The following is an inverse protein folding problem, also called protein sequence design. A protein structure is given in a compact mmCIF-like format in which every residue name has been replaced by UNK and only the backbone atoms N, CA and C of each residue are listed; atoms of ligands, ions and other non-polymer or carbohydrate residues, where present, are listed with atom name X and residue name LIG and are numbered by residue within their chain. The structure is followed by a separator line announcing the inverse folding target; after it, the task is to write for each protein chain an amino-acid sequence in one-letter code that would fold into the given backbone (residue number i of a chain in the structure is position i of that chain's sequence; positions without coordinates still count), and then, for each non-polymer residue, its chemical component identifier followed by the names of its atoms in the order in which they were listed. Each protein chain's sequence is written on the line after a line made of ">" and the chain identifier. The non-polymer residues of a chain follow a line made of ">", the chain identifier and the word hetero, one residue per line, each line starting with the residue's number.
data_IF_612115713640
#
_entry.id   IF_612115713640
#
_cell.length_a   1.000
_cell.length_b   1.000
_cell.length_c   1.000
_cell.angle_alpha   90.00
_cell.angle_beta   90.00
_cell.angle_gamma   90.00
#
_symmetry.space_group_name_H-M   'P 1'
#
loop_
_entity.id
_entity.type
_entity.pdbx_description
1 polymer ?
#
# COMPACT_ATOMS: atom_id res chain seq x y z
N UNK A 1 5.26 11.68 -29.92
CA UNK A 1 5.38 10.79 -28.41
C UNK A 1 4.02 11.83 -27.64
N UNK A 2 3.07 10.74 -27.40
CA UNK A 2 1.57 11.24 -26.66
C UNK A 2 2.40 11.68 -25.16
N UNK A 3 2.75 12.87 -24.56
CA UNK A 3 3.34 13.05 -23.48
C UNK A 3 2.47 12.64 -22.30
N UNK A 4 2.17 11.47 -21.75
CA UNK A 4 1.10 11.09 -20.94
C UNK A 4 1.34 11.38 -19.68
N UNK A 5 1.10 12.03 -19.11
CA UNK A 5 0.63 12.75 -17.63
C UNK A 5 1.78 11.87 -16.55
N UNK A 6 2.75 12.07 -15.84
CA UNK A 6 3.20 11.28 -14.97
C UNK A 6 1.94 10.87 -13.77
N UNK A 7 2.12 9.49 -13.40
CA UNK A 7 0.74 9.10 -12.78
C UNK A 7 1.62 8.76 -11.50
N UNK A 8 0.72 9.43 -9.79
CA UNK A 8 1.42 8.45 -8.75
C UNK A 8 0.11 7.64 -8.55
N UNK A 9 0.51 6.67 -8.09
CA UNK A 9 -0.52 5.56 -8.06
C UNK A 9 -0.44 5.50 -6.09
N UNK A 10 -1.55 5.68 -5.33
CA UNK A 10 -1.43 5.38 -4.25
C UNK A 10 -2.14 3.89 -3.93
N UNK A 11 -1.86 3.08 -3.64
CA UNK A 11 -1.97 1.51 -2.95
C UNK A 11 -2.29 1.72 -1.86
N UNK A 12 -3.46 1.06 -1.14
CA UNK A 12 -4.31 1.41 -0.12
C UNK A 12 -5.38 -0.19 0.39
N UNK A 13 -5.22 -0.10 1.79
CA UNK A 13 -6.20 -1.31 2.27
C UNK A 13 -7.54 -0.67 2.57
N UNK A 14 -8.68 -0.77 2.17
CA UNK A 14 -9.69 0.01 2.50
C UNK A 14 -10.35 -1.30 4.37
N UNK A 15 -10.33 -0.02 5.28
CA UNK A 15 -10.78 -0.97 6.38
C UNK A 15 -11.95 -2.21 6.50
N UNK A 16 -12.99 -1.23 5.68
CA UNK A 16 -13.69 -2.39 5.51
C UNK A 16 -13.74 -3.89 4.70
N UNK A 17 -12.79 -3.49 3.74
CA UNK A 17 -12.50 -4.85 2.68
C UNK A 17 -11.50 -5.58 3.67
N UNK A 18 -10.86 -4.98 4.91
CA UNK A 18 -9.77 -5.58 5.56
C UNK A 18 -10.90 -6.32 6.79
N UNK A 19 -11.82 -5.64 6.90
CA UNK A 19 -13.01 -6.65 7.82
C UNK A 19 -13.66 -7.49 7.42
N UNK A 20 -13.86 -7.07 6.29
CA UNK A 20 -14.80 -8.65 5.82
C UNK A 20 -14.31 -9.77 5.59
N UNK A 21 -13.06 -9.56 5.23
CA UNK A 21 -12.21 -10.69 5.02
C UNK A 21 -12.00 -11.20 5.93
N UNK A 22 -11.26 -10.76 7.18
CA UNK A 22 -11.44 -11.49 8.62
C UNK A 22 -12.77 -12.10 8.98
N UNK A 23 -13.16 -11.59 8.79
CA UNK A 23 -15.11 -12.42 9.10
C UNK A 23 -15.10 -13.63 8.08
N UNK A 24 -14.77 -13.28 6.89
CA UNK A 24 -14.66 -14.66 5.91
C UNK A 24 -14.09 -16.02 6.28
N UNK A 25 -12.62 -15.68 7.33
CA UNK A 25 -11.91 -16.50 7.42
C UNK A 25 -11.98 -16.72 8.86
N UNK A 26 -13.29 -16.31 9.43
CA UNK A 26 -13.77 -17.29 10.98
C UNK A 26 -13.42 -16.45 11.87
N UNK A 27 -12.55 -15.40 12.11
CA UNK A 27 -12.72 -14.50 12.81
C UNK A 27 -14.26 -13.67 13.59
N UNK A 28 -14.30 -13.71 14.99
CA UNK A 28 -15.26 -13.17 15.20
C UNK A 28 -15.30 -11.66 14.98
N UNK A 29 -16.51 -11.46 14.84
CA UNK A 29 -16.54 -9.50 14.62
C UNK A 29 -16.24 -8.37 15.39
N UNK A 30 -15.85 -8.96 16.63
CA UNK A 30 -15.76 -7.72 17.77
C UNK A 30 -13.96 -7.86 17.13
N UNK A 31 -13.07 -9.01 17.28
CA UNK A 31 -12.03 -8.92 16.53
C UNK A 31 -11.51 -9.26 15.33
N UNK A 32 -12.40 -9.35 14.57
CA UNK A 32 -11.91 -8.64 13.11
C UNK A 32 -12.46 -7.10 12.72
N UNK A 33 -12.66 -5.98 14.02
CA UNK A 33 -12.93 -5.14 13.58
C UNK A 33 -11.99 -4.44 14.68
N UNK A 34 -11.36 -5.10 15.25
CA UNK A 34 -10.18 -4.47 16.16
C UNK A 34 -8.99 -4.70 15.19
N UNK A 35 -8.54 -5.83 14.80
CA UNK A 35 -7.83 -5.74 13.85
C UNK A 35 -7.28 -4.86 12.83
N UNK A 36 -9.21 -4.98 11.85
CA UNK A 36 -9.51 -4.05 10.79
C UNK A 36 -9.09 -2.36 11.23
N UNK A 37 -9.43 -2.26 12.44
CA UNK A 37 -9.04 -0.95 12.86
C UNK A 37 -7.65 -0.60 13.16
N UNK A 38 -6.84 -1.72 13.77
CA UNK A 38 -5.24 -1.27 13.94
C UNK A 38 -4.29 -1.69 12.44
N UNK A 39 -4.76 -2.61 11.48
CA UNK A 39 -4.56 -2.39 9.97
C UNK A 39 -4.34 -1.49 9.31
N UNK A 40 -5.96 -1.03 9.19
CA UNK A 40 -6.41 -0.14 7.70
C UNK A 40 -6.16 1.40 8.51
N UNK A 41 -4.79 1.53 9.06
CA UNK A 41 -4.72 2.79 9.92
C UNK A 41 -6.61 3.32 10.76
N UNK A 42 -6.14 3.64 11.69
CA UNK A 42 -7.16 3.87 12.56
C UNK A 42 -8.05 4.89 11.56
N UNK A 43 -8.33 5.29 10.87
CA UNK A 43 -8.55 6.24 9.80
C UNK A 43 -8.40 5.84 8.42
N UNK A 44 -9.78 5.27 7.72
CA UNK A 44 -9.25 5.16 6.20
C UNK A 44 -8.93 6.92 5.56
N UNK A 45 -8.02 6.21 4.63
CA UNK A 45 -7.15 7.18 3.84
C UNK A 45 -8.59 8.12 2.74
N UNK A 46 -9.33 7.55 2.60
CA UNK A 46 -10.22 7.82 1.59
C UNK A 46 -10.23 9.45 1.81
N UNK A 47 -10.62 10.09 2.93
CA UNK A 47 -10.45 11.65 3.20
C UNK A 47 -9.71 12.51 2.37
N UNK A 48 -8.55 12.29 2.30
CA UNK A 48 -7.35 12.86 1.91
C UNK A 48 -7.11 12.68 1.17
N UNK A 49 -7.70 12.24 -0.18
CA UNK A 49 -7.48 12.08 -1.87
C UNK A 49 -7.84 13.08 -2.13
N UNK A 50 -8.81 13.74 -2.24
CA UNK A 50 -8.91 15.32 -3.20
C UNK A 50 -7.78 16.00 -2.75
N UNK A 51 -7.00 16.02 -1.23
CA UNK A 51 -6.06 16.98 -0.35
C UNK A 51 -4.63 16.14 -1.55
N UNK A 52 -4.99 15.23 -1.89
CA UNK A 52 -3.53 14.51 -2.32
C UNK A 52 -3.50 14.63 -3.95
N UNK A 53 -4.86 14.49 -4.49
CA UNK A 53 -5.07 14.63 -6.14
C UNK A 53 -4.80 16.03 -6.17
N UNK A 54 -4.99 17.44 -5.32
CA UNK A 54 -4.90 18.83 -5.58
C UNK A 54 -3.18 18.75 -5.84
N UNK A 55 -1.85 18.17 -4.45
CA UNK A 55 -0.89 18.21 -4.31
C UNK A 55 0.15 17.85 -5.48
N UNK A 56 -0.54 16.49 -6.00
CA UNK A 56 0.08 15.92 -7.37
C UNK A 56 -0.81 16.81 -8.48
N UNK A 57 -1.90 17.39 -8.68
CA UNK A 57 -2.01 18.15 -9.92
C UNK A 57 -0.87 19.45 -9.79
N UNK A 58 -0.91 20.26 -8.84
CA UNK A 58 0.27 21.75 -8.71
C UNK A 58 1.74 20.88 -9.60
N UNK A 59 1.84 19.67 -8.81
CA UNK A 59 3.24 19.17 -9.55
C UNK A 59 3.44 18.33 -10.58
N UNK A 60 2.13 18.64 -11.63
CA UNK A 60 1.77 17.83 -13.14
C UNK A 60 2.01 16.61 -12.69
N UNK A 61 1.60 15.90 -11.67
CA UNK A 61 1.16 14.70 -11.89
C UNK A 61 -0.72 14.00 -11.76
N UNK A 62 -0.89 12.95 -12.66
CA UNK A 62 -1.98 12.92 -11.77
C UNK A 62 -2.16 11.51 -10.72
N UNK A 63 -3.09 11.41 -10.08
CA UNK A 63 -3.16 10.91 -8.83
C UNK A 63 -4.60 9.57 -8.81
N UNK A 64 -4.09 8.70 -8.70
CA UNK A 64 -5.30 7.30 -8.24
C UNK A 64 -4.90 6.48 -7.42
N UNK A 65 -5.92 6.79 -6.32
CA UNK A 65 -5.87 5.68 -4.99
C UNK A 65 -6.58 4.61 -5.82
N UNK A 66 -5.85 3.75 -5.35
CA UNK A 66 -5.89 1.95 -5.69
C UNK A 66 -6.40 1.08 -4.63
N UNK A 67 -7.39 0.47 -4.33
CA UNK A 67 -7.87 -0.54 -3.34
C UNK A 67 -6.49 -1.85 -3.57
N UNK A 68 -5.98 -2.39 -2.47
CA UNK A 68 -4.86 -3.64 -2.94
C UNK A 68 -5.51 -4.62 -2.96
N UNK A 69 -6.94 -5.28 -3.34
CA UNK A 69 -7.52 -5.98 -3.94
C UNK A 69 -7.12 -5.56 -5.50
N UNK A 70 -7.46 -4.75 -6.31
CA UNK A 70 -7.68 -4.39 -7.87
C UNK A 70 -6.13 -4.05 -7.81
N UNK A 71 -5.12 -3.97 -6.82
CA UNK A 71 -3.46 -3.79 -7.36
C UNK A 71 -3.05 -4.50 -8.65
N UNK A 72 -3.42 -5.40 -8.04
CA UNK A 72 -2.85 -6.80 -9.47
C UNK A 72 -3.09 -6.70 -10.84
N UNK A 73 -4.01 -6.02 -10.97
CA UNK A 73 -4.77 -5.52 -12.70
C UNK A 73 -4.28 -4.36 -12.66
N UNK A 74 -4.24 -4.00 -12.22
CA UNK A 74 -4.03 -1.90 -12.48
C UNK A 74 -2.94 -1.66 -12.49
N UNK A 75 -2.10 -2.49 -11.56
CA UNK A 75 -0.29 -1.99 -11.82
C UNK A 75 0.48 -2.66 -13.34
N UNK A 76 -0.29 -4.01 -13.99
CA UNK A 76 -0.23 -4.46 -15.25
C UNK A 76 -0.24 -3.91 -16.44
N UNK A 77 -0.72 -2.82 -16.15
CA UNK A 77 -1.16 -2.20 -17.14
C UNK A 77 -0.48 -0.69 -17.45
N UNK A 78 0.07 -0.56 -16.69
CA UNK A 78 1.04 0.74 -16.20
C UNK A 78 2.48 0.93 -16.78
N UNK A 79 2.67 2.29 -17.36
CA UNK A 79 4.37 2.68 -18.14
C UNK A 79 5.28 2.87 -16.75
N UNK A 80 6.23 1.71 -16.62
CA UNK A 80 7.18 2.09 -15.74
C UNK A 80 8.26 3.46 -15.69
N UNK A 81 7.96 3.99 -17.08
CA UNK A 81 8.35 5.43 -17.22
C UNK A 81 8.28 6.61 -16.39
N UNK A 82 7.08 6.76 -16.81
CA UNK A 82 5.76 7.60 -16.35
C UNK A 82 4.44 7.11 -14.94
N UNK A 83 4.97 5.97 -14.46
CA UNK A 83 4.23 5.53 -13.48
C UNK A 83 5.19 5.89 -11.99
N UNK A 84 4.75 6.23 -11.00
CA UNK A 84 5.46 5.51 -9.31
C UNK A 84 3.88 5.16 -8.45
N UNK A 85 4.69 4.23 -8.14
CA UNK A 85 3.54 3.98 -7.01
C UNK A 85 3.78 4.13 -5.79
N UNK A 86 3.65 4.46 -4.70
CA UNK A 86 3.32 4.44 -2.74
C UNK A 86 2.34 3.43 -2.50
N UNK A 87 3.05 2.60 -1.62
CA UNK A 87 2.59 1.65 -1.08
C UNK A 87 1.97 1.97 0.21
N UNK A 88 1.01 2.18 0.97
CA UNK A 88 0.87 3.12 2.30
C UNK A 88 0.23 2.16 3.13
N UNK A 89 -0.52 1.24 3.39
CA UNK A 89 -1.14 0.10 4.01
C UNK A 89 -1.29 -1.47 3.08
N UNK A 90 -0.60 -2.14 3.89
CA UNK A 90 -0.67 -3.02 3.99
C UNK A 90 -0.55 -4.04 5.17
N UNK A 91 -1.71 -4.48 5.89
CA UNK A 91 -1.74 -4.66 6.82
C UNK A 91 -0.95 -5.64 7.56
N UNK A 92 -0.46 -5.15 8.85
CA UNK A 92 0.80 -6.03 9.82
C UNK A 92 -0.24 -7.81 10.09
N UNK A 93 -1.13 -7.82 9.88
CA UNK A 93 -1.26 -9.55 9.71
C UNK A 93 -2.05 -9.32 8.61
N UNK A 94 -2.29 -10.73 8.62
CA UNK A 94 -2.50 -11.15 6.91
C UNK A 94 -1.25 -11.12 6.12
N UNK A 95 0.00 -10.21 6.46
CA UNK A 95 1.50 -10.63 4.59
C UNK A 95 1.13 -10.18 4.15
N UNK A 96 0.19 -9.09 3.81
CA UNK A 96 0.05 -7.98 2.34
C UNK A 96 1.18 -7.05 2.78
N UNK A 97 2.07 -7.23 3.50
CA UNK A 97 3.06 -6.44 3.84
C UNK A 97 3.75 -6.11 2.53
N UNK A 98 4.33 -7.40 2.00
CA UNK A 98 5.05 -7.04 0.89
C UNK A 98 4.42 -7.33 -0.76
N UNK A 99 3.00 -7.27 -0.53
CA UNK A 99 2.33 -7.33 -1.80
C UNK A 99 2.35 -5.97 -2.62
N UNK A 100 2.22 -4.95 -2.20
CA UNK A 100 2.17 -3.98 -3.22
C UNK A 100 3.71 -3.63 -3.66
N UNK A 101 4.53 -3.38 -2.99
CA UNK A 101 5.75 -3.09 -3.58
C UNK A 101 6.14 -4.28 -3.93
N UNK A 102 6.05 -5.81 -4.04
CA UNK A 102 6.42 -7.28 -5.14
C UNK A 102 5.74 -6.87 -6.37
N UNK A 103 4.37 -6.56 -6.36
CA UNK A 103 3.27 -6.50 -7.48
C UNK A 103 4.14 -5.07 -8.36
N UNK A 104 4.63 -3.95 -7.92
CA UNK A 104 5.32 -2.93 -8.62
C UNK A 104 6.72 -3.62 -8.73
N UNK A 105 7.49 -3.80 -8.11
CA UNK A 105 8.67 -5.03 -8.92
C UNK A 105 8.58 -5.69 -9.85
N UNK A 106 7.83 -6.50 -9.87
CA UNK A 106 7.18 -7.32 -10.50
C UNK A 106 6.68 -7.05 -12.15
N UNK A 107 6.24 -5.81 -12.13
CA UNK A 107 5.88 -5.29 -13.17
C UNK A 107 6.87 -3.78 -13.32
N UNK A 108 8.05 -3.90 -13.18
CA UNK A 108 9.31 -2.98 -13.08
C UNK A 108 8.66 -1.63 -13.08
N UNK A 109 7.73 -1.09 -11.92
CA UNK A 109 7.36 0.18 -11.67
C UNK A 109 8.23 0.45 -10.82
N UNK A 110 8.32 2.21 -10.45
CA UNK A 110 8.98 2.72 -9.51
C UNK A 110 8.24 2.69 -8.49
N UNK A 111 9.12 2.73 -7.06
CA UNK A 111 8.20 2.60 -5.39
C UNK A 111 8.63 3.74 -4.96
N UNK A 112 7.51 4.71 -3.89
CA UNK A 112 7.98 5.59 -2.99
C UNK A 112 7.69 5.33 -2.48
N UNK A 113 9.01 4.17 -1.05
CA UNK A 113 8.89 3.73 -0.02
C UNK A 113 10.10 2.87 0.23
N UNK A 114 10.00 1.87 1.07
CA UNK A 114 10.65 0.76 0.79
C UNK A 114 10.43 -0.08 0.30
N UNK A 115 11.63 -1.30 -0.59
CA UNK A 115 11.03 -2.21 -1.31
C UNK A 115 10.24 -3.55 -0.06
N UNK A 116 9.89 -4.55 -0.71
CA UNK A 116 9.35 -5.77 -0.38
C UNK A 116 10.15 -6.28 1.03
N UNK A 117 11.53 -6.32 0.79
CA UNK A 117 12.25 -6.68 2.00
C UNK A 117 12.36 -5.58 3.09
N UNK A 118 12.26 -4.17 3.04
CA UNK A 118 12.40 -3.42 4.33
C UNK A 118 10.87 -3.52 4.83
N UNK A 119 9.40 -3.63 3.73
CA UNK A 119 8.41 -3.75 4.92
C UNK A 119 8.32 -5.05 5.30
N UNK A 120 8.77 -6.61 4.89
CA UNK A 120 8.80 -7.56 5.84
C UNK A 120 9.96 -7.78 7.26
N UNK A 121 10.88 -6.77 6.94
CA UNK A 121 11.77 -6.34 8.01
C UNK A 121 11.34 -5.71 8.87
N UNK A 122 10.36 -4.08 8.75
CA UNK A 122 9.49 -3.61 9.87
C UNK A 122 8.50 -4.38 10.13
N UNK A 123 8.10 -5.48 9.94
CA UNK A 123 6.88 -6.02 10.40
C UNK A 123 6.93 -7.30 11.30
N UNK A 124 8.59 -7.57 10.91
CA UNK A 124 9.54 -8.69 12.15
C UNK A 124 9.79 -7.93 13.61
N UNK A 125 9.68 -7.60 14.65
CA UNK A 125 9.80 -6.94 15.52
C UNK A 125 11.28 -7.79 16.04
N UNK A 126 11.49 -9.35 15.79
CA UNK A 126 12.46 -9.88 16.26
C UNK A 126 13.96 -9.58 15.43
N UNK A 127 13.80 -9.75 14.02
CA UNK A 127 14.55 -9.60 13.07
C UNK A 127 14.84 -7.77 13.16
N UNK A 128 14.04 -6.85 12.76
CA UNK A 128 13.92 -5.30 12.64
C UNK A 128 14.92 -5.07 14.46
N UNK A 129 14.79 -6.15 15.70
CA UNK A 129 15.21 -6.07 16.80
C UNK A 129 16.77 -6.17 16.33
N UNK A 130 17.28 -7.31 16.07
CA UNK A 130 18.34 -7.59 16.36
C UNK A 130 19.07 -7.08 15.30
N UNK A 131 18.72 -6.35 13.53
CA UNK A 131 19.21 -5.73 12.70
C UNK A 131 19.41 -4.26 13.43
N UNK A 132 18.99 -3.71 14.48
CA UNK A 132 19.37 -2.14 15.14
C UNK A 132 19.97 -2.51 16.53
N UNK A 133 20.43 -3.63 16.99
CA UNK A 133 20.86 -4.30 18.07
C UNK A 133 22.55 -4.37 17.20
N UNK A 134 22.53 -4.25 16.18
CA UNK A 134 23.72 -4.87 15.84
C UNK A 134 24.27 -3.34 14.82
N UNK A 135 23.33 -2.39 14.73
CA UNK A 135 24.07 -1.12 14.11
C UNK A 135 24.53 -0.22 15.16
N UNK A 136 23.89 -0.35 16.89
CA UNK A 136 23.94 0.64 17.88
C UNK A 136 22.86 1.29 18.18
#
# INVERSE_FOLDING_TARGET
>A
MSSRRPKLILVYEPKKACFERLVANGHVPARAAEIASYLAQSTDIAPEFDTLAAACQTRGLSFMPVALDDAANVLAGEDPKTTLVWTLTDGIAYFRGGAAPALARLNGLKLLGGDDALFALCQDKFRSGAVLGALG
#
